data_IF_357778726258
#
_entry.id   IF_357778726258
#
_cell.length_a   1.000
_cell.length_b   1.000
_cell.length_c   1.000
_cell.angle_alpha   90.00
_cell.angle_beta   90.00
_cell.angle_gamma   90.00
#
_symmetry.space_group_name_H-M   'P 1'
#
loop_
_entity.id
_entity.type
_entity.pdbx_description
1 polymer ?
#
# COMPACT_ATOMS: atom_id res chain seq x y z
N UNK A 1 12.08 23.08 8.52
CA UNK A 1 11.84 22.04 9.32
C UNK A 1 11.78 20.80 8.46
N UNK A 2 12.55 20.07 7.90
CA UNK A 2 12.49 18.94 7.53
C UNK A 2 11.95 17.38 8.16
N UNK A 3 12.08 16.51 7.49
CA UNK A 3 11.21 15.00 8.52
C UNK A 3 11.86 14.33 9.46
N UNK A 4 13.59 14.57 9.16
CA UNK A 4 14.45 14.54 10.23
C UNK A 4 14.08 15.00 11.46
N UNK A 5 13.69 16.25 11.69
CA UNK A 5 13.07 17.08 12.61
C UNK A 5 11.69 16.46 13.53
N UNK A 6 11.44 15.90 13.15
CA UNK A 6 9.97 15.29 13.75
C UNK A 6 10.18 13.76 13.91
N UNK A 7 9.16 13.41 15.03
CA UNK A 7 9.27 12.38 15.57
C UNK A 7 7.51 11.65 14.78
N UNK A 8 8.23 10.67 13.75
CA UNK A 8 7.08 9.98 12.84
C UNK A 8 6.82 8.53 13.14
N UNK A 9 5.17 8.35 12.63
CA UNK A 9 4.40 7.41 12.86
C UNK A 9 4.98 6.60 11.99
N UNK A 10 4.79 5.13 11.66
CA UNK A 10 4.34 4.27 10.32
C UNK A 10 3.12 3.40 10.73
N UNK A 11 1.95 3.11 10.51
CA UNK A 11 0.91 2.20 10.00
C UNK A 11 1.35 1.73 9.04
N UNK A 12 0.88 0.26 8.59
CA UNK A 12 0.89 -0.19 7.38
C UNK A 12 1.04 -1.77 7.06
N UNK A 13 0.29 -2.15 6.44
CA UNK A 13 0.78 -3.64 5.99
C UNK A 13 2.06 -3.67 5.24
N UNK A 14 2.01 -5.00 4.63
CA UNK A 14 3.26 -5.41 3.61
C UNK A 14 3.72 -4.35 2.61
N UNK A 15 3.24 -3.03 2.51
CA UNK A 15 3.48 -2.00 2.16
C UNK A 15 4.09 -0.82 2.69
N UNK A 16 4.15 -1.30 3.95
CA UNK A 16 5.11 -0.14 4.82
C UNK A 16 6.45 -0.85 4.97
N UNK A 17 6.81 -2.15 4.34
CA UNK A 17 7.90 -2.81 4.46
C UNK A 17 8.99 -2.23 3.31
N UNK A 18 8.56 -1.97 1.99
CA UNK A 18 9.60 -0.80 1.18
C UNK A 18 10.13 0.29 2.45
N UNK A 19 9.19 0.63 3.04
CA UNK A 19 9.96 2.14 3.37
C UNK A 19 10.89 1.23 4.90
N UNK A 20 10.18 0.52 5.50
CA UNK A 20 11.54 0.07 6.74
C UNK A 20 12.58 -0.75 5.99
N UNK A 21 12.62 -1.48 5.01
CA UNK A 21 13.76 -1.68 3.99
C UNK A 21 15.17 -0.83 3.72
N UNK A 22 14.33 0.64 2.89
CA UNK A 22 14.58 1.66 3.21
C UNK A 22 15.38 1.96 4.17
N UNK A 23 15.58 2.37 4.88
CA UNK A 23 16.32 2.20 6.67
C UNK A 23 17.00 1.51 7.10
N UNK A 24 17.25 0.27 6.38
CA UNK A 24 18.59 -0.57 6.53
C UNK A 24 18.13 -1.76 7.71
N UNK A 25 19.11 -1.61 8.66
CA UNK A 25 19.12 -2.66 9.92
C UNK A 25 17.40 -2.93 10.95
N UNK A 26 16.30 -2.23 10.40
CA UNK A 26 15.11 -2.16 11.75
C UNK A 26 14.99 -3.43 11.36
N UNK A 27 15.12 -5.07 11.36
CA UNK A 27 14.64 -6.19 11.26
C UNK A 27 15.19 -6.33 12.78
N UNK A 28 16.41 -5.75 12.93
CA UNK A 28 17.75 -5.97 13.87
C UNK A 28 17.03 -5.48 14.94
N UNK A 29 16.81 -4.22 15.08
CA UNK A 29 16.29 -3.18 16.07
C UNK A 29 15.07 -3.81 16.42
N UNK A 30 14.15 -4.63 15.62
CA UNK A 30 12.63 -4.89 16.03
C UNK A 30 12.92 -5.98 16.85
N UNK A 31 13.80 -7.00 16.84
CA UNK A 31 14.27 -8.52 17.93
C UNK A 31 13.70 -9.29 16.55
N UNK A 32 13.51 -8.74 15.25
CA UNK A 32 13.18 -9.88 14.43
C UNK A 32 14.45 -10.38 13.80
N UNK A 33 14.51 -12.29 14.15
CA UNK A 33 15.96 -13.07 14.18
C UNK A 33 15.97 -12.93 12.43
N UNK A 34 17.37 -12.43 11.95
CA UNK A 34 17.31 -12.52 10.71
C UNK A 34 18.00 -14.27 10.08
N UNK A 35 18.07 -15.23 11.34
CA UNK A 35 18.34 -16.24 10.15
C UNK A 35 16.81 -17.14 9.56
N UNK A 36 15.66 -16.68 10.26
CA UNK A 36 14.75 -17.14 10.06
C UNK A 36 13.94 -16.25 9.02
N UNK A 37 14.90 -15.14 8.87
CA UNK A 37 14.12 -14.42 7.65
C UNK A 37 14.59 -14.49 6.03
N UNK A 38 15.96 -14.83 5.93
CA UNK A 38 16.79 -15.07 5.11
C UNK A 38 16.10 -16.12 4.15
N UNK A 39 16.28 -17.31 4.93
CA UNK A 39 14.74 -18.12 4.49
C UNK A 39 13.20 -18.28 3.68
N UNK A 40 12.71 -17.05 4.62
CA UNK A 40 11.43 -16.69 4.29
C UNK A 40 11.26 -15.61 3.58
N UNK A 41 12.46 -15.07 3.08
CA UNK A 41 12.73 -13.96 2.14
C UNK A 41 12.67 -14.84 0.34
N UNK A 42 13.29 -15.76 0.48
CA UNK A 42 13.62 -16.53 -0.59
C UNK A 42 12.38 -17.98 -1.16
N UNK A 43 11.46 -17.99 0.58
CA UNK A 43 10.55 -18.65 0.38
C UNK A 43 9.45 -17.32 0.48
N UNK A 44 9.88 -16.46 0.16
CA UNK A 44 9.19 -15.16 1.06
C UNK A 44 7.96 -14.86 1.25
N UNK A 45 7.47 -14.34 1.16
CA UNK A 45 5.74 -13.44 1.44
C UNK A 45 5.21 -14.59 2.33
N UNK A 46 5.28 -15.93 2.68
CA UNK A 46 4.55 -16.95 3.54
C UNK A 46 5.28 -16.70 5.27
N UNK A 47 6.16 -16.60 5.42
CA UNK A 47 7.35 -16.07 6.02
C UNK A 47 6.43 -14.71 7.71
N UNK A 48 6.60 -13.79 5.90
CA UNK A 48 5.60 -12.13 7.03
C UNK A 48 4.56 -12.53 7.44
N UNK A 49 4.00 -13.59 6.77
CA UNK A 49 2.17 -13.69 7.42
C UNK A 49 2.33 -14.92 8.79
N UNK A 50 3.27 -15.35 8.78
CA UNK A 50 3.52 -16.12 9.88
C UNK A 50 3.95 -16.12 10.75
N UNK A 51 5.12 -14.75 11.09
CA UNK A 51 5.54 -14.12 11.94
C UNK A 51 4.00 -13.42 12.28
N UNK A 52 3.94 -14.04 13.37
CA UNK A 52 2.89 -13.18 14.47
C UNK A 52 3.16 -11.96 14.88
N UNK A 53 3.99 -10.51 13.98
CA UNK A 53 3.73 -9.67 14.37
C UNK A 53 3.04 -8.40 15.52
N UNK A 54 1.68 -9.64 15.60
CA UNK A 54 0.23 -9.37 16.44
C UNK A 54 0.09 -7.65 16.32
N UNK A 55 0.42 -6.97 15.31
CA UNK A 55 0.20 -5.37 15.36
C UNK A 55 0.96 -4.91 16.27
N UNK A 56 2.40 -5.54 16.44
CA UNK A 56 3.45 -5.06 17.13
C UNK A 56 3.53 -3.60 17.00
N UNK A 57 3.74 -2.69 17.96
CA UNK A 57 4.41 -1.30 17.88
C UNK A 57 5.78 -1.92 18.43
N UNK A 58 6.56 -1.12 17.60
CA UNK A 58 8.42 -0.77 18.01
C UNK A 58 8.88 0.43 17.46
N UNK A 59 10.33 1.18 18.62
CA UNK A 59 10.22 2.59 18.09
C UNK A 59 11.57 1.75 17.23
N UNK A 60 12.10 2.21 16.49
CA UNK A 60 13.91 2.38 15.23
C UNK A 60 13.85 3.61 16.04
N UNK A 61 15.62 3.65 16.04
CA UNK A 61 16.35 4.78 15.81
C UNK A 61 17.05 4.71 14.68
N UNK A 62 16.31 6.02 13.91
CA UNK A 62 17.12 5.92 11.91
C UNK A 62 17.98 6.40 11.82
N UNK A 63 19.45 5.80 11.73
CA UNK A 63 20.55 6.04 11.70
C UNK A 63 20.93 6.71 10.29
N UNK A 64 22.21 6.09 10.04
CA UNK A 64 23.00 6.83 8.65
C UNK A 64 21.99 6.12 7.52
N UNK A 65 21.24 7.22 7.13
CA UNK A 65 21.05 6.65 5.07
C UNK A 65 21.53 8.16 4.87
N UNK A 66 21.11 7.44 3.13
CA UNK A 66 20.99 7.93 1.76
C UNK A 66 20.03 9.16 1.63
N UNK A 67 19.43 9.53 2.50
CA UNK A 67 18.41 10.30 2.10
C UNK A 67 18.39 10.78 3.79
N UNK A 68 17.52 11.84 3.41
CA UNK A 68 16.95 12.94 5.05
C UNK A 68 15.58 11.82 5.97
N UNK A 69 16.08 10.80 6.43
CA UNK A 69 15.13 10.11 7.42
C UNK A 69 14.75 10.66 8.95
N UNK A 70 13.42 10.27 9.30
CA UNK A 70 13.26 10.66 11.06
C UNK A 70 14.64 10.02 11.87
N UNK A 71 14.62 10.92 12.43
CA UNK A 71 15.65 10.70 13.72
C UNK A 71 15.10 9.46 14.57
N UNK A 72 13.91 9.37 14.77
CA UNK A 72 12.93 8.31 15.50
C UNK A 72 11.64 8.16 14.67
N UNK A 73 11.70 6.64 14.79
CA UNK A 73 10.67 6.24 13.75
C UNK A 73 9.37 4.99 15.04
N UNK A 74 8.44 5.74 15.37
CA UNK A 74 7.51 4.65 15.82
C UNK A 74 6.69 4.03 14.64
N UNK A 75 6.36 2.56 14.60
CA UNK A 75 6.18 1.94 13.62
C UNK A 75 5.01 0.71 14.17
N UNK A 76 3.74 0.83 13.76
CA UNK A 76 2.73 -0.44 13.67
C UNK A 76 2.73 -1.11 12.55
N UNK A 77 3.76 -2.14 12.50
CA UNK A 77 3.34 -2.83 11.36
C UNK A 77 2.52 -4.28 11.29
N UNK A 78 1.25 -4.35 10.46
CA UNK A 78 0.30 -5.05 10.74
C UNK A 78 0.77 -6.41 9.87
N UNK A 79 0.10 -7.62 10.70
CA UNK A 79 -0.10 -8.76 9.33
C UNK A 79 -1.05 -9.06 8.98
N UNK A 80 -1.07 -9.51 8.13
CA UNK A 80 -2.12 -10.01 7.14
C UNK A 80 -3.39 -10.38 7.00
N UNK A 81 -3.30 -11.43 8.82
CA UNK A 81 -4.18 -11.65 9.81
C UNK A 81 -4.83 -10.92 10.40
N UNK A 82 -4.18 -9.39 10.72
CA UNK A 82 -4.65 -8.62 11.44
C UNK A 82 -5.30 -7.35 10.52
N UNK A 83 -5.01 -7.75 9.33
CA UNK A 83 -5.42 -6.69 7.83
C UNK A 83 -6.70 -6.49 7.54
N UNK A 84 -7.54 -7.38 8.01
CA UNK A 84 -9.15 -7.33 7.71
C UNK A 84 -9.89 -6.72 9.03
N UNK A 85 -8.78 -6.93 10.11
CA UNK A 85 -9.86 -6.40 11.85
C UNK A 85 -9.37 -4.50 12.19
N UNK A 86 -8.90 -3.55 11.50
CA UNK A 86 -8.53 -2.45 11.71
C UNK A 86 -10.00 -1.87 12.32
N UNK A 87 -10.73 -1.75 11.24
CA UNK A 87 -11.93 -1.16 11.02
C UNK A 87 -12.91 -2.52 10.79
N UNK A 88 -13.93 -2.90 11.30
CA UNK A 88 -15.21 -3.51 11.03
C UNK A 88 -16.27 -2.55 11.08
N UNK A 89 -17.05 -3.24 9.59
CA UNK A 89 -18.26 -2.44 8.90
C UNK A 89 -19.23 -3.46 9.56
N UNK A 90 -19.88 -3.09 9.79
CA UNK A 90 -21.53 -4.20 10.39
C UNK A 90 -22.63 -3.52 9.75
N UNK A 91 -23.35 -4.21 8.82
CA UNK A 91 -24.93 -3.48 8.50
C UNK A 91 -26.01 -4.17 9.69
N UNK A 92 -26.66 -3.44 10.64
CA UNK A 92 -27.58 -4.02 11.86
C UNK A 92 -28.87 -2.99 11.20
N UNK A 93 -29.52 -3.63 10.68
CA UNK A 93 -31.07 -2.80 10.43
C UNK A 93 -30.73 -2.28 9.45
N UNK A 94 -29.73 -2.51 8.33
CA UNK A 94 -29.95 -1.48 7.32
C UNK A 94 -28.66 -0.73 7.20
N UNK A 95 -28.20 0.17 8.83
CA UNK A 95 -27.52 0.95 9.00
C UNK A 95 -25.80 0.51 9.23
N UNK A 96 -25.26 0.84 8.08
CA UNK A 96 -23.99 0.41 8.35
C UNK A 96 -23.22 1.38 9.79
N UNK A 97 -22.74 0.10 10.64
CA UNK A 97 -22.11 0.10 11.69
C UNK A 97 -20.34 0.13 11.74
N UNK A 98 -19.56 1.31 11.85
CA UNK A 98 -18.20 1.49 11.71
C UNK A 98 -17.68 1.56 12.78
N UNK A 99 -16.87 0.04 13.56
CA UNK A 99 -16.14 -0.24 14.79
C UNK A 99 -14.90 -0.56 14.53
N UNK A 100 -14.27 0.58 15.28
CA UNK A 100 -12.78 0.20 15.69
C UNK A 100 -12.19 -1.16 16.25
N UNK A 101 -11.64 -1.61 16.17
CA UNK A 101 -11.01 -3.14 16.77
C UNK A 101 -9.89 -2.47 18.30
N UNK A 102 -9.53 -3.74 18.98
CA UNK A 102 -8.58 -3.45 19.99
C UNK A 102 -7.56 -3.01 19.31
N UNK A 103 -7.18 -3.89 18.38
CA UNK A 103 -5.70 -3.34 17.36
C UNK A 103 -5.46 -1.85 17.20
N UNK A 104 -6.87 -1.74 16.36
CA UNK A 104 -6.65 -0.11 15.96
C UNK A 104 -6.27 0.55 17.03
N UNK A 105 -7.19 0.42 18.11
CA UNK A 105 -6.81 1.30 19.38
C UNK A 105 -5.49 1.42 19.76
N UNK A 106 -4.91 -0.01 20.06
CA UNK A 106 -3.78 -0.12 20.14
C UNK A 106 -2.55 0.65 19.44
N UNK A 107 -2.66 0.99 17.94
CA UNK A 107 -2.21 1.60 16.87
C UNK A 107 -2.13 3.01 17.48
N UNK A 108 -2.97 3.35 17.67
CA UNK A 108 -3.97 4.68 17.97
C UNK A 108 -3.15 5.16 19.30
N UNK A 109 -3.28 4.77 20.50
CA UNK A 109 -2.18 4.78 21.59
C UNK A 109 -0.89 4.81 21.44
N UNK A 110 -0.25 4.09 20.62
CA UNK A 110 1.45 3.95 20.15
C UNK A 110 1.87 5.17 19.29
N UNK A 111 0.88 5.57 18.48
CA UNK A 111 0.94 7.01 17.52
C UNK A 111 0.72 8.65 17.57
N UNK A 112 0.17 8.26 19.73
CA UNK A 112 -0.19 9.46 20.19
C UNK A 112 0.85 10.30 20.29
N UNK A 113 1.33 11.52 20.50
CA UNK A 113 2.07 12.74 20.21
C UNK A 113 2.61 12.48 19.57
N UNK A 114 3.13 11.81 18.10
CA UNK A 114 3.42 11.76 16.83
C UNK A 114 3.38 12.96 15.85
N UNK A 115 4.32 13.56 15.52
CA UNK A 115 4.27 15.08 14.76
C UNK A 115 3.50 14.56 13.46
N UNK A 116 3.71 13.91 12.78
CA UNK A 116 3.41 13.15 11.56
C UNK A 116 3.31 11.51 11.22
N UNK A 117 1.92 11.07 10.74
CA UNK A 117 1.73 9.86 10.82
C UNK A 117 1.61 9.07 9.06
N UNK A 118 2.83 8.00 8.87
CA UNK A 118 2.92 8.03 7.28
C UNK A 118 1.64 6.68 7.51
N UNK A 119 1.12 6.55 6.50
CA UNK A 119 0.18 5.22 6.59
C UNK A 119 0.14 4.76 5.25
N UNK A 120 0.58 3.47 5.06
CA UNK A 120 0.57 2.34 4.10
C UNK A 120 -0.29 1.22 4.32
N UNK A 121 -1.10 2.10 4.60
CA UNK A 121 -2.88 0.87 5.01
C UNK A 121 -3.09 0.19 3.70
N UNK A 122 -3.52 -0.81 3.99
CA UNK A 122 -3.89 -1.61 2.47
C UNK A 122 -3.31 -1.35 1.26
N UNK A 123 -4.09 -1.41 -0.02
CA UNK A 123 -3.82 -1.42 -1.64
C UNK A 123 -3.05 -2.71 -2.44
N UNK A 124 -3.29 -3.85 -1.51
CA UNK A 124 -3.13 -5.06 -2.56
C UNK A 124 -4.61 -5.77 -3.39
N UNK A 125 -5.71 -5.11 -2.79
CA UNK A 125 -6.97 -5.34 -3.11
C UNK A 125 -7.28 -5.73 -4.50
N UNK A 126 -6.62 -4.18 -4.94
CA UNK A 126 -6.85 -3.90 -6.50
C UNK A 126 -6.37 -5.04 -7.38
N UNK A 127 -4.77 -5.17 -6.86
CA UNK A 127 -3.50 -5.48 -7.69
C UNK A 127 -4.06 -7.08 -7.62
N UNK A 128 -4.63 -7.78 -6.38
CA UNK A 128 -4.78 -9.68 -6.40
C UNK A 128 -6.02 -9.64 -7.37
N UNK A 129 -7.29 -8.80 -7.40
CA UNK A 129 -8.44 -8.84 -8.28
C UNK A 129 -7.66 -8.78 -9.92
N UNK A 130 -6.82 -7.91 -10.60
CA UNK A 130 -5.90 -7.78 -11.66
C UNK A 130 -4.82 -8.71 -11.94
N UNK A 131 -4.65 -9.50 -10.86
CA UNK A 131 -3.74 -10.66 -11.37
C UNK A 131 -3.72 -11.51 -12.29
N UNK A 132 -4.74 -12.28 -11.95
CA UNK A 132 -4.88 -13.46 -12.45
C UNK A 132 -6.01 -13.55 -13.60
N UNK A 133 -5.88 -13.75 -14.91
CA UNK A 133 -6.91 -13.40 -16.22
C UNK A 133 -8.03 -14.65 -15.94
N UNK A 134 -8.74 -14.04 -15.31
CA UNK A 134 -10.25 -14.88 -14.92
C UNK A 134 -11.03 -14.86 -16.33
N UNK A 135 -11.22 -15.95 -17.22
CA UNK A 135 -12.24 -15.42 -18.23
C UNK A 135 -13.26 -15.33 -17.65
N UNK A 136 -14.23 -15.01 -18.54
CA UNK A 136 -14.13 -14.12 -19.71
C UNK A 136 -13.39 -13.32 -20.23
N UNK A 137 -12.42 -12.66 -20.88
CA UNK A 137 -11.54 -11.75 -20.74
C UNK A 137 -12.35 -10.40 -21.07
N UNK A 138 -12.23 -9.40 -19.97
CA UNK A 138 -12.65 -7.91 -19.87
C UNK A 138 -11.85 -6.71 -20.37
N UNK A 139 -12.59 -5.69 -20.37
CA UNK A 139 -12.42 -4.08 -20.23
C UNK A 139 -12.80 -3.65 -20.11
N UNK A 140 -12.36 -2.49 -19.69
CA UNK A 140 -13.56 -1.01 -19.05
C UNK A 140 -12.40 0.47 -19.71
N UNK A 141 -13.28 1.69 -19.70
CA UNK A 141 -12.44 2.68 -20.20
C UNK A 141 -12.58 2.91 -18.76
N UNK A 142 -10.81 3.84 -18.65
CA UNK A 142 -10.11 4.68 -17.95
C UNK A 142 -10.56 5.42 -17.27
N UNK A 143 -10.64 5.76 -15.82
CA UNK A 143 -11.39 7.15 -15.26
C UNK A 143 -10.77 8.52 -15.63
N UNK A 144 -9.82 8.23 -15.88
CA UNK A 144 -9.09 9.83 -16.80
C UNK A 144 -9.16 9.83 -18.43
N UNK A 145 -8.88 10.42 -18.89
CA UNK A 145 -8.51 10.76 -20.13
C UNK A 145 -7.48 10.61 -21.06
N UNK A 146 -6.32 9.11 -20.47
CA UNK A 146 -5.17 8.30 -20.80
C UNK A 146 -5.93 8.20 -21.88
N UNK A 147 -5.86 8.45 -23.11
CA UNK A 147 -5.89 8.02 -24.21
C UNK A 147 -4.30 6.65 -24.46
N UNK A 148 -3.51 6.65 -23.73
CA UNK A 148 -3.00 5.41 -23.48
C UNK A 148 -3.10 3.89 -23.30
N UNK A 149 -4.41 4.50 -22.47
CA UNK A 149 -4.94 3.28 -21.87
C UNK A 149 -6.53 2.86 -22.75
N UNK A 150 -6.65 3.93 -23.20
CA UNK A 150 -8.15 3.70 -24.50
C UNK A 150 -8.23 2.21 -24.70
N UNK A 151 -9.46 1.83 -24.75
CA UNK A 151 -9.89 0.18 -24.88
C UNK A 151 -9.15 -0.44 -26.28
N UNK A 152 -7.86 -1.12 -25.90
CA UNK A 152 -7.47 -1.65 -27.07
C UNK A 152 -8.14 -2.74 -27.80
N UNK A 153 -8.32 -2.82 -29.11
CA UNK A 153 -9.08 -4.15 -29.59
C UNK A 153 -8.21 -5.52 -29.48
N UNK A 154 -9.50 -6.42 -29.56
CA UNK A 154 -10.93 -6.55 -29.39
C UNK A 154 -11.38 -6.67 -27.62
N UNK A 155 -11.71 -6.05 -26.76
CA UNK A 155 -12.45 -5.82 -25.75
C UNK A 155 -13.20 -7.33 -25.76
N UNK A 156 -13.21 -8.40 -25.38
CA UNK A 156 -14.28 -9.49 -25.38
C UNK A 156 -15.21 -9.05 -25.35
N UNK A 157 -15.62 -8.10 -24.17
CA UNK A 157 -16.43 -7.72 -22.77
C UNK A 157 -16.29 -6.41 -22.65
N UNK A 158 -16.75 -5.64 -22.62
CA UNK A 158 -16.82 -4.24 -22.11
C UNK A 158 -17.74 -4.21 -20.92
N UNK A 159 -17.10 -4.14 -19.98
CA UNK A 159 -18.15 -3.80 -18.05
C UNK A 159 -17.92 -2.24 -18.13
N UNK A 160 -19.98 -2.28 -18.06
CA UNK A 160 -20.19 -0.78 -17.80
C UNK A 160 -18.92 -0.10 -16.82
N UNK A 161 -19.36 1.38 -16.39
CA UNK A 161 -18.12 1.87 -16.17
C UNK A 161 -19.04 1.99 -14.34
N UNK A 162 -20.38 1.82 -14.11
CA UNK A 162 -21.09 1.68 -13.32
C UNK A 162 -20.68 0.63 -12.38
N UNK A 163 -20.47 -0.68 -13.13
CA UNK A 163 -19.99 -1.59 -12.24
C UNK A 163 -18.25 -1.61 -11.79
N UNK A 164 -17.98 -1.05 -12.85
CA UNK A 164 -16.36 -0.64 -12.34
C UNK A 164 -16.33 0.08 -10.63
N UNK A 165 -16.91 1.07 -11.20
CA UNK A 165 -16.98 1.99 -9.97
C UNK A 165 -17.46 1.48 -8.76
N UNK A 166 -18.18 0.67 -8.86
CA UNK A 166 -19.09 0.32 -7.44
C UNK A 166 -17.87 -0.76 -7.15
N UNK A 167 -17.11 -1.38 -7.78
CA UNK A 167 -15.81 -3.10 -7.63
C UNK A 167 -14.95 -1.84 -6.71
N UNK A 168 -14.31 -0.70 -8.05
CA UNK A 168 -13.29 0.14 -7.28
C UNK A 168 -14.02 0.78 -5.46
N UNK A 169 -14.97 1.05 -5.37
CA UNK A 169 -15.54 1.71 -4.32
C UNK A 169 -15.33 0.43 -2.84
N UNK A 170 -15.71 -0.85 -3.24
CA UNK A 170 -15.62 -1.77 -2.73
C UNK A 170 -14.12 -2.24 -2.30
N UNK A 171 -13.01 -2.08 -3.01
CA UNK A 171 -11.66 -1.97 -2.76
C UNK A 171 -11.08 -1.13 -2.33
N UNK A 172 -11.55 0.52 -2.21
CA UNK A 172 -11.47 1.20 -1.45
C UNK A 172 -11.41 1.18 -0.17
N UNK A 173 -12.76 0.86 0.08
CA UNK A 173 -13.60 1.30 1.00
C UNK A 173 -13.11 0.89 2.57
N UNK A 174 -12.16 -0.04 2.75
CA UNK A 174 -11.38 -0.01 3.68
C UNK A 174 -10.16 0.30 4.36
N UNK A 175 -9.39 0.90 2.99
CA UNK A 175 -8.53 1.91 3.14
C UNK A 175 -8.87 3.49 3.76
N UNK A 176 -10.04 3.51 2.70
CA UNK A 176 -10.81 5.34 3.42
C UNK A 176 -11.32 4.93 4.69
N UNK A 177 -11.72 4.03 5.27
CA UNK A 177 -12.27 3.67 6.26
C UNK A 177 -11.29 3.94 7.41
N UNK A 178 -9.97 2.96 7.25
CA UNK A 178 -8.92 2.99 8.13
C UNK A 178 -8.36 4.25 8.37
N UNK A 179 -8.25 4.68 7.54
CA UNK A 179 -7.14 5.82 7.36
C UNK A 179 -7.93 7.54 7.88
N UNK A 180 -9.15 7.41 7.59
CA UNK A 180 -10.48 8.24 8.08
C UNK A 180 -10.03 8.33 9.49
N UNK A 181 -10.35 7.27 9.96
CA UNK A 181 -10.47 6.85 11.47
C UNK A 181 -9.42 7.03 11.85
N UNK A 182 -8.06 6.91 11.41
CA UNK A 182 -7.16 7.33 12.23
C UNK A 182 -6.47 8.89 11.99
N UNK A 183 -7.22 9.18 11.38
CA UNK A 183 -6.66 11.03 11.15
C UNK A 183 -7.91 11.67 12.25
N UNK A 184 -9.08 10.80 12.55
CA UNK A 184 -9.81 11.37 13.48
C UNK A 184 -9.72 11.25 14.47
N UNK A 185 -9.24 10.17 15.18
CA UNK A 185 -8.21 9.55 16.37
C UNK A 185 -7.10 10.07 16.89
N UNK A 186 -6.73 10.80 15.90
CA UNK A 186 -5.49 11.78 16.38
C UNK A 186 -5.34 13.24 15.70
N UNK A 187 -6.49 13.85 16.08
CA UNK A 187 -6.79 15.18 15.07
C UNK A 187 -5.67 16.41 15.85
N UNK A 188 -4.67 16.11 16.51
CA UNK A 188 -3.46 17.01 16.35
C UNK A 188 -2.28 16.21 15.50
N UNK A 189 -2.25 15.19 14.76
CA UNK A 189 -1.28 14.84 14.29
C UNK A 189 -1.60 14.82 12.33
N UNK A 190 -0.36 15.30 11.61
CA UNK A 190 -1.04 15.14 10.65
C UNK A 190 -0.57 13.94 9.67
N UNK A 191 -1.50 13.44 9.32
CA UNK A 191 -1.90 11.98 8.99
C UNK A 191 -1.17 12.21 6.87
N UNK A 192 -0.59 11.48 6.59
CA UNK A 192 -0.24 11.35 5.29
C UNK A 192 -0.29 9.67 4.57
N UNK A 193 -1.38 9.59 3.45
CA UNK A 193 -1.49 8.19 3.25
C UNK A 193 -0.25 8.42 2.17
N UNK A 194 0.20 6.80 2.06
CA UNK A 194 1.13 6.37 0.67
C UNK A 194 0.33 5.66 0.28
N UNK A 195 -0.32 6.18 -1.48
CA UNK A 195 -0.88 5.24 -2.71
C UNK A 195 0.30 4.02 -2.51
N UNK A 196 0.02 2.85 -2.80
CA UNK A 196 0.14 1.19 -3.23
C UNK A 196 1.34 1.87 -4.59
N UNK A 197 1.97 1.25 -4.61
CA UNK A 197 2.88 0.87 -6.28
C UNK A 197 1.74 0.64 -7.37
N UNK A 198 1.88 1.21 -8.52
CA UNK A 198 1.15 0.52 -9.38
C UNK A 198 2.33 -0.93 -9.92
N UNK A 199 1.38 -2.18 -10.83
CA UNK A 199 2.18 -2.68 -11.33
C UNK A 199 3.15 -2.65 -12.05
N UNK A 200 3.40 -4.01 -12.14
CA UNK A 200 5.40 -4.41 -12.93
C UNK A 200 4.02 -4.43 -14.38
N UNK A 201 4.94 -3.70 -15.40
CA UNK A 201 4.41 -4.24 -16.88
C UNK A 201 4.77 -5.43 -17.31
N UNK A 202 5.63 -6.72 -17.13
CA UNK A 202 5.64 -7.61 -17.27
C UNK A 202 6.43 -8.68 -15.81
N UNK A 203 4.98 -9.24 -14.95
CA UNK A 203 5.76 -9.53 -13.83
C UNK A 203 6.35 -11.30 -13.76
N UNK A 204 6.71 -11.65 -15.00
CA UNK A 204 6.72 -12.64 -15.17
C UNK A 204 8.01 -13.12 -14.63
N UNK A 205 8.74 -12.03 -14.89
CA UNK A 205 10.01 -12.07 -14.18
C UNK A 205 10.72 -12.24 -12.97
N UNK A 206 9.80 -11.92 -11.48
CA UNK A 206 9.40 -12.16 -10.87
C UNK A 206 9.30 -13.19 -9.81
N UNK A 207 9.83 -12.92 -8.70
CA UNK A 207 9.60 -13.68 -7.94
C UNK A 207 8.00 -14.25 -7.54
N UNK A 208 7.56 -15.71 -7.60
CA UNK A 208 5.85 -15.99 -7.40
C UNK A 208 5.41 -16.69 -6.52
N UNK A 209 4.52 -16.93 -5.92
CA UNK A 209 4.06 -17.68 -4.76
C UNK A 209 3.68 -19.28 -5.55
N UNK A 210 4.05 -19.69 -4.62
CA UNK A 210 3.82 -21.98 -5.16
C UNK A 210 2.12 -21.74 -5.55
N UNK A 211 1.22 -21.10 -4.33
CA UNK A 211 0.13 -21.40 -4.69
C UNK A 211 -0.25 -20.47 -6.14
N UNK A 212 0.16 -19.58 -6.16
CA UNK A 212 -0.29 -18.32 -7.28
C UNK A 212 0.11 -19.08 -8.51
N UNK A 213 2.14 -19.98 -8.67
CA UNK A 213 2.56 -20.44 -9.91
C UNK A 213 1.25 -21.49 -10.47
N UNK A 214 0.56 -22.28 -9.45
CA UNK A 214 -0.40 -23.17 -10.06
C UNK A 214 -1.54 -22.20 -10.77
N UNK A 215 -2.23 -21.16 -10.19
CA UNK A 215 -3.44 -20.39 -10.76
C UNK A 215 -2.61 -19.89 -12.11
N UNK A 216 -1.85 -19.48 -11.95
CA UNK A 216 -0.86 -18.35 -12.92
C UNK A 216 -0.97 -19.11 -14.59
N UNK A 217 -0.21 -21.03 -13.81
CA UNK A 217 -0.18 -21.87 -15.09
C UNK A 217 -1.46 -22.13 -15.78
N UNK A 218 -2.48 -21.92 -14.99
CA UNK A 218 -3.98 -22.29 -15.71
C UNK A 218 -4.53 -21.36 -16.88
N UNK A 219 -4.16 -20.83 -15.54
CA UNK A 219 -5.32 -18.64 -16.45
C UNK A 219 -4.67 -17.88 -16.91
N UNK A 220 -3.28 -17.68 -16.56
CA UNK A 220 -2.06 -16.50 -16.93
C UNK A 220 -2.27 -15.17 -16.26
N UNK A 221 -1.74 -14.42 -16.90
CA UNK A 221 -1.93 -13.10 -16.06
C UNK A 221 -2.62 -12.17 -16.78
N UNK A 222 -3.48 -11.27 -16.09
CA UNK A 222 -4.14 -10.32 -16.93
C UNK A 222 -3.31 -9.01 -17.68
N UNK A 223 -3.49 -8.95 -19.02
CA UNK A 223 -3.06 -7.77 -19.82
C UNK A 223 -2.33 -6.60 -18.85
N UNK A 224 -1.08 -5.80 -18.95
CA UNK A 224 -0.57 -5.65 -18.43
C UNK A 224 -1.58 -3.91 -18.30
N UNK A 225 -2.22 -3.11 -19.58
CA UNK A 225 -3.15 -2.68 -19.62
C UNK A 225 -4.74 -2.82 -18.60
N UNK A 226 -4.64 -3.78 -18.33
CA UNK A 226 -5.72 -3.65 -17.68
C UNK A 226 -5.93 -3.56 -16.32
N UNK A 227 -4.42 -4.06 -15.49
CA UNK A 227 -3.87 -4.44 -14.43
C UNK A 227 -3.45 -2.71 -14.06
N UNK A 228 -2.71 -2.04 -14.81
CA UNK A 228 -2.68 -0.55 -14.81
C UNK A 228 -4.10 -0.04 -14.64
N UNK A 229 -5.15 0.00 -15.08
CA UNK A 229 -6.19 0.41 -14.96
C UNK A 229 -7.14 0.23 -13.35
N UNK A 230 -6.53 -0.55 -13.27
CA UNK A 230 -7.21 -1.05 -12.10
C UNK A 230 -6.83 -0.55 -10.84
N UNK A 231 -5.07 -0.71 -11.03
CA UNK A 231 -4.78 0.24 -10.16
C UNK A 231 -4.60 1.90 -9.95
N UNK A 232 -5.06 2.10 -11.18
CA UNK A 232 -4.93 3.94 -11.49
C UNK A 232 -6.15 4.26 -10.88
N UNK A 233 -7.46 3.36 -11.53
CA UNK A 233 -9.37 3.40 -10.74
C UNK A 233 -8.94 3.66 -9.20
N UNK A 234 -8.14 2.69 -8.63
CA UNK A 234 -8.88 2.35 -7.23
C UNK A 234 -7.91 3.29 -6.52
N UNK A 235 -6.45 3.79 -6.95
CA UNK A 235 -5.56 4.72 -6.70
C UNK A 235 -6.22 6.47 -6.53
N UNK A 236 -7.01 6.56 -7.89
CA UNK A 236 -7.89 7.80 -7.72
C UNK A 236 -8.84 7.42 -6.91
N UNK A 237 -9.38 6.57 -6.75
CA UNK A 237 -10.76 6.65 -5.85
C UNK A 237 -10.43 6.93 -4.35
N UNK A 238 -9.37 6.70 -3.60
CA UNK A 238 -8.43 6.71 -2.45
C UNK A 238 -8.31 8.14 -2.18
N UNK A 239 -7.92 8.53 -2.87
CA UNK A 239 -7.44 9.78 -2.92
C UNK A 239 -8.01 10.51 -3.19
N UNK A 240 -9.37 10.64 -3.81
CA UNK A 240 -10.55 11.92 -3.72
C UNK A 240 -10.83 11.66 -2.83
N UNK A 241 -10.99 10.39 -1.97
CA UNK A 241 -12.04 9.76 -0.70
C UNK A 241 -11.37 10.65 0.58
N UNK A 242 -9.81 10.54 0.22
CA UNK A 242 -8.84 11.32 1.75
C UNK A 242 -8.88 12.77 1.48
N UNK A 243 -8.30 12.89 0.56
CA UNK A 243 -8.59 14.48 0.08
C UNK A 243 -9.34 15.41 0.36
N UNK A 244 -10.98 14.83 0.18
CA UNK A 244 -12.06 15.34 0.10
C UNK A 244 -12.68 15.78 2.15
N UNK A 245 -11.50 14.92 2.51
CA UNK A 245 -11.43 14.98 4.26
C UNK A 245 -10.07 15.53 4.73
N UNK A 246 -9.43 16.41 4.27
CA UNK A 246 -8.23 17.22 4.41
C UNK A 246 -7.11 16.30 4.65
N UNK A 247 -7.55 14.88 4.40
CA UNK A 247 -6.26 13.95 4.61
C UNK A 247 -5.43 14.04 3.59
N UNK A 248 -3.95 14.22 3.80
CA UNK A 248 -2.91 14.29 2.73
C UNK A 248 -2.80 12.98 2.19
N UNK A 249 -2.44 12.84 0.53
CA UNK A 249 -2.07 11.15 -0.31
C UNK A 249 -0.84 11.89 -0.99
N UNK A 250 0.14 11.11 -0.62
CA UNK A 250 1.12 10.95 -1.61
C UNK A 250 1.07 10.40 -2.37
N UNK A 251 1.16 10.70 -3.61
CA UNK A 251 0.91 9.86 -5.24
C UNK A 251 2.84 8.96 -5.52
N UNK A 252 2.91 8.00 -5.80
CA UNK A 252 3.96 7.54 -6.02
C UNK A 252 4.74 8.79 -7.16
N UNK A 253 6.19 8.27 -6.69
CA UNK A 253 7.08 9.41 -7.31
C UNK A 253 7.32 8.92 -8.48
N UNK A 254 7.42 10.03 -9.73
CA UNK A 254 7.05 10.30 -11.38
C UNK A 254 8.54 9.64 -11.53
N UNK A 255 9.93 9.12 -11.17
CA UNK A 255 10.79 9.22 -11.23
C UNK A 255 11.13 7.41 -10.96
N UNK A 256 9.59 6.55 -10.21
CA UNK A 256 9.56 5.33 -10.01
C UNK A 256 8.73 4.75 -11.31
N UNK A 257 8.05 5.72 -11.85
CA UNK A 257 7.35 5.14 -13.47
C UNK A 257 8.56 4.77 -14.30
N UNK A 258 7.77 3.66 -14.84
CA UNK A 258 8.32 4.02 -16.46
C UNK A 258 7.53 4.95 -17.17
N UNK A 259 7.92 5.15 -18.96
CA UNK A 259 7.24 5.46 -19.72
C UNK A 259 5.75 5.51 -20.10
N UNK A 260 5.31 4.15 -19.45
CA UNK A 260 4.06 3.37 -19.29
C UNK A 260 2.82 3.66 -18.33
N UNK A 261 3.74 4.33 -17.38
CA UNK A 261 3.16 4.45 -15.90
C UNK A 261 2.79 3.13 -14.95
N UNK A 262 3.60 2.09 -15.64
CA UNK A 262 3.83 0.79 -14.77
C UNK A 262 5.03 0.60 -13.49
N UNK A 263 4.83 0.43 -12.59
CA UNK A 263 7.12 0.07 -11.58
C UNK A 263 7.56 0.38 -12.18
N UNK A 264 8.92 0.47 -12.41
CA UNK A 264 10.20 0.14 -12.66
C UNK A 264 10.41 -1.13 -12.23
N UNK A 265 10.99 -2.07 -13.08
CA UNK A 265 11.17 -2.98 -12.18
C UNK A 265 12.50 -2.97 -11.47
N UNK A 266 13.57 -2.52 -11.10
CA UNK A 266 14.45 -2.29 -9.94
C UNK A 266 14.01 -2.00 -8.92
N UNK A 267 12.82 -1.22 -8.77
CA UNK A 267 12.24 -0.38 -7.55
C UNK A 267 11.10 -2.02 -7.35
N UNK A 268 11.07 -2.82 -7.74
CA UNK A 268 9.63 -3.49 -7.34
C UNK A 268 10.70 -5.03 -6.01
N UNK A 269 9.55 -5.64 -5.33
CA UNK A 269 9.68 -6.22 -4.81
C UNK A 269 7.97 -7.48 -4.95
N UNK A 270 8.55 -8.74 -5.57
CA UNK A 270 7.17 -9.40 -6.22
C UNK A 270 6.80 -8.81 -6.87
N UNK A 271 5.29 -9.46 -7.08
CA UNK A 271 4.27 -8.88 -8.16
C UNK A 271 3.20 -7.39 -7.95
N UNK A 272 3.73 -6.88 -6.28
CA UNK A 272 2.64 -6.43 -6.06
C UNK A 272 3.20 -5.12 -4.61
N UNK A 273 4.43 -5.21 -4.91
CA UNK A 273 4.62 -3.91 -3.55
C UNK A 273 6.55 -3.69 -4.52
N UNK A 274 6.79 -2.75 -3.95
CA UNK A 274 7.79 -1.89 -4.15
C UNK A 274 9.29 -2.51 -2.94
N UNK A 275 10.21 -2.39 -3.35
CA UNK A 275 11.79 -2.78 -2.45
C UNK A 275 12.22 -1.72 -1.65
N UNK A 276 13.19 -1.71 -1.08
CA UNK A 276 13.46 -0.96 0.00
C UNK A 276 14.45 0.74 -0.91
N UNK A 277 15.07 0.40 -2.23
CA UNK A 277 14.91 1.36 -3.21
C UNK A 277 13.58 2.46 -4.23
N UNK A 278 12.40 1.68 -3.71
CA UNK A 278 11.42 2.65 -3.60
C UNK A 278 11.11 3.30 -2.50
N UNK A 279 11.29 2.69 -1.43
CA UNK A 279 10.54 3.13 -0.02
C UNK A 279 11.75 4.33 0.37
N UNK A 280 12.90 4.43 -0.41
CA UNK A 280 13.73 5.83 -0.48
C UNK A 280 13.26 6.80 -1.21
N UNK A 281 12.60 6.56 -2.00
CA UNK A 281 12.30 7.56 -2.71
C UNK A 281 10.97 8.22 -2.17
N UNK A 282 10.03 6.86 -1.74
CA UNK A 282 8.67 7.39 -0.67
C UNK A 282 9.42 8.58 0.69
N UNK A 283 10.48 7.86 1.11
CA UNK A 283 11.19 8.99 1.78
C UNK A 283 11.39 10.21 1.82
N UNK A 284 11.75 10.34 0.86
CA UNK A 284 12.54 11.66 -0.41
C UNK A 284 11.71 12.51 -0.88
N UNK A 285 10.45 11.61 -1.06
CA UNK A 285 9.49 12.96 -1.37
C UNK A 285 8.34 13.37 0.11
N UNK A 286 8.59 12.38 1.02
CA UNK A 286 7.65 13.42 2.27
C UNK A 286 8.83 14.13 2.68
N UNK A 287 10.16 13.90 2.75
CA UNK A 287 11.27 15.31 2.82
C UNK A 287 10.71 16.34 2.32
N UNK A 288 10.23 16.38 1.12
CA UNK A 288 9.98 17.70 0.21
C UNK A 288 8.66 18.12 0.60
N UNK A 289 7.28 16.95 0.89
CA UNK A 289 6.18 17.55 1.22
C UNK A 289 6.19 18.06 2.41
N UNK A 290 6.89 17.77 3.69
CA UNK A 290 7.18 18.51 4.93
C UNK A 290 7.50 19.58 4.60
N UNK A 291 8.83 19.85 4.41
CA UNK A 291 9.52 20.92 3.54
C UNK A 291 9.02 22.57 3.29
N UNK A 292 7.48 21.98 2.05
CA UNK A 292 7.21 22.52 1.71
C UNK A 292 5.79 23.35 2.25
N UNK A 293 5.63 22.72 3.84
CA UNK A 293 4.14 23.31 3.87
C UNK A 293 4.70 24.00 4.94
N UNK A 294 5.50 25.02 4.76
CA UNK A 294 5.92 26.24 5.88
C UNK A 294 5.99 27.35 4.99
#
# INVERSE_FOLDING_TARGET
MGISDLRVGLIGHSHAVCLLDALGNWRDQAGLSTAAQDRRYSEAFRGWFDVDLGGNAFTLAVGRTSFRAPAELVTCLLTAKASGDLIQSRDIGGLKQVRATPLFARCVEQLRNIDIVVSALHGNEAANVSLIDNHPSYDFAPYDDNDALRLTPPPSQPIDRRHIARWVDSFAQPAILSVTALQQSLPSTRVVHVLPPPPLEDPSQVMRREVLETLLAHHGFVRPSLRLKWSLAYRARVQTALEAQGIQVMEVPHAALTAGGFLRKDLSEGLTHGNGHYGAMIWEALDGLVGSAQ
#
